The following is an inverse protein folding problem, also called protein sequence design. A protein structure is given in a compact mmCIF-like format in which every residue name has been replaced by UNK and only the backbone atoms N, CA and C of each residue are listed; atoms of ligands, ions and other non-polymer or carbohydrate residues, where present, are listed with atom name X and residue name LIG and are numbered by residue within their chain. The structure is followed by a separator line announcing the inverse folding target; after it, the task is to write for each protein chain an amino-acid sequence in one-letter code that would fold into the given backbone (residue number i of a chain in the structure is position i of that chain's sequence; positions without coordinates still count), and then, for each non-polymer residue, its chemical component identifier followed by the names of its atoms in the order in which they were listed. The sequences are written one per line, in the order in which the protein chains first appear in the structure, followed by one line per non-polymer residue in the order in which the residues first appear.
data_IF_466868475644
#
_entry.id   IF_466868475644
#
_cell.length_a   1.000
_cell.length_b   1.000
_cell.length_c   1.000
_cell.angle_alpha   90.00
_cell.angle_beta   90.00
_cell.angle_gamma   90.00
#
_symmetry.space_group_name_H-M   'P 1'
#
loop_
_entity.id
_entity.type
_entity.pdbx_description
1 polymer ?
#
# COMPACT_ATOMS: atom_id res chain seq x y z
N UNK A 1 5.76 11.53 -8.53
CA UNK A 1 5.81 10.49 -7.04
C UNK A 1 5.71 11.39 -6.13
N UNK A 2 4.92 11.51 -5.14
CA UNK A 2 4.84 12.16 -4.04
C UNK A 2 4.32 11.66 -2.66
N UNK A 3 5.06 11.69 -1.92
CA UNK A 3 4.01 10.87 -0.10
C UNK A 3 2.85 12.15 0.17
N UNK A 4 2.88 13.16 -0.50
CA UNK A 4 2.05 14.35 -0.62
C UNK A 4 3.02 15.19 0.67
N UNK A 5 3.71 15.36 1.51
CA UNK A 5 4.20 15.93 2.32
C UNK A 5 4.65 17.41 1.62
N UNK A 6 3.42 17.58 0.74
CA UNK A 6 3.87 19.25 0.36
C UNK A 6 3.01 20.55 1.03
N UNK A 7 3.77 21.85 1.09
CA UNK A 7 2.86 22.88 2.14
C UNK A 7 1.93 23.46 1.16
N UNK A 8 1.11 24.00 1.06
CA UNK A 8 -0.49 24.64 0.69
C UNK A 8 0.31 25.39 -0.58
N UNK A 9 1.04 26.09 -0.45
CA UNK A 9 2.15 26.95 -1.54
C UNK A 9 2.31 25.75 -2.76
N UNK A 10 2.52 24.82 -2.17
CA UNK A 10 2.94 23.92 -3.44
C UNK A 10 1.80 23.33 -3.52
N UNK A 11 0.45 22.61 -2.83
CA UNK A 11 -0.37 22.12 -3.61
C UNK A 11 -1.31 23.19 -5.17
N UNK A 12 -1.31 24.61 -4.26
CA UNK A 12 -1.58 25.23 -5.24
C UNK A 12 -1.11 25.62 -6.53
N UNK A 13 0.48 25.44 -6.48
CA UNK A 13 0.91 25.63 -7.52
C UNK A 13 0.83 24.31 -8.34
N UNK A 14 0.52 22.98 -8.30
CA UNK A 14 0.25 22.05 -8.53
C UNK A 14 -0.88 21.97 -9.33
N UNK A 15 -1.84 22.62 -8.75
CA UNK A 15 -3.34 23.06 -9.31
C UNK A 15 -3.18 24.11 -10.13
N UNK A 16 -2.33 24.86 -10.26
CA UNK A 16 -2.17 25.66 -11.45
C UNK A 16 -1.23 25.38 -12.58
N UNK A 17 -0.41 24.18 -12.38
CA UNK A 17 -0.11 23.62 -13.43
C UNK A 17 -1.14 23.04 -14.13
N UNK A 18 -2.05 21.65 -13.18
CA UNK A 18 -2.93 20.91 -13.92
C UNK A 18 -3.77 21.48 -14.90
N UNK A 19 -4.07 22.76 -14.30
CA UNK A 19 -5.73 23.37 -15.23
C UNK A 19 -4.93 23.81 -16.65
N UNK A 20 -3.61 24.51 -16.52
CA UNK A 20 -2.81 25.03 -17.75
C UNK A 20 -2.68 23.42 -18.66
N UNK A 21 -2.27 21.79 -18.26
CA UNK A 21 -1.83 21.17 -18.89
C UNK A 21 -3.82 20.07 -19.18
N UNK A 22 -3.85 19.81 -20.25
CA UNK A 22 -5.22 19.66 -20.64
C UNK A 22 -4.72 17.38 -20.01
N UNK A 23 -5.33 16.40 -19.71
CA UNK A 23 -5.61 15.17 -19.67
C UNK A 23 -4.37 15.28 -18.70
N UNK A 24 -3.93 15.65 -17.52
CA UNK A 24 -3.12 15.99 -16.66
C UNK A 24 -3.58 14.39 -15.61
N UNK A 25 -2.93 13.67 -15.20
CA UNK A 25 -2.98 12.62 -14.19
C UNK A 25 -2.24 13.04 -13.13
N UNK A 26 -2.50 13.18 -11.77
CA UNK A 26 -1.83 12.85 -10.36
C UNK A 26 -1.25 11.64 -10.17
N UNK A 27 0.46 11.03 -9.74
CA UNK A 27 0.38 9.96 -9.19
C UNK A 27 0.84 9.87 -7.56
N UNK A 28 0.32 9.26 -6.64
CA UNK A 28 0.30 9.54 -4.91
C UNK A 28 0.76 7.90 -4.99
N UNK A 29 1.37 7.52 -4.25
CA UNK A 29 2.57 6.52 -3.85
C UNK A 29 1.80 6.10 -2.20
N UNK A 30 1.28 4.98 -2.10
CA UNK A 30 1.04 4.62 -0.45
C UNK A 30 0.79 3.38 -0.41
N UNK A 31 1.45 2.34 0.04
CA UNK A 31 1.26 0.63 0.44
C UNK A 31 0.79 0.15 1.59
N UNK A 32 0.40 0.88 2.01
CA UNK A 32 -0.88 0.53 2.80
C UNK A 32 -2.06 1.86 3.18
N UNK A 33 -2.75 1.44 4.69
CA UNK A 33 -3.88 2.75 5.25
C UNK A 33 -3.09 3.37 6.93
N UNK A 34 -3.71 3.97 7.34
CA UNK A 34 -3.28 4.28 9.09
C UNK A 34 -1.69 4.51 9.21
N UNK A 35 -1.46 3.77 10.54
CA UNK A 35 -0.16 3.82 11.02
C UNK A 35 0.95 2.80 10.28
N UNK A 36 0.81 1.66 9.79
CA UNK A 36 1.06 0.96 8.64
C UNK A 36 1.44 1.88 7.48
N UNK A 37 1.07 2.48 7.16
CA UNK A 37 1.62 3.64 6.04
C UNK A 37 2.93 4.54 5.86
N UNK A 38 2.70 5.25 7.47
CA UNK A 38 3.52 5.65 8.58
C UNK A 38 4.46 5.28 8.59
N UNK A 39 4.58 3.61 9.28
CA UNK A 39 5.40 2.70 9.61
C UNK A 39 6.09 2.71 7.79
N UNK A 40 5.69 2.19 6.76
CA UNK A 40 6.52 1.89 5.67
C UNK A 40 7.11 2.82 5.16
N UNK A 41 6.38 4.20 5.13
CA UNK A 41 7.02 5.42 4.89
C UNK A 41 7.47 6.69 5.85
N UNK A 42 8.67 6.45 6.11
CA UNK A 42 8.65 7.45 7.06
C UNK A 42 8.72 8.77 6.74
N UNK A 43 7.84 9.30 7.60
CA UNK A 43 7.58 10.77 7.42
C UNK A 43 6.19 11.03 6.64
N UNK A 44 5.84 9.98 6.24
CA UNK A 44 4.32 10.14 6.25
C UNK A 44 3.47 10.44 7.11
N UNK A 45 2.40 11.47 6.59
CA UNK A 45 1.47 11.64 7.84
C UNK A 45 0.19 11.25 7.26
N UNK A 46 -0.73 10.47 7.78
CA UNK A 46 -1.98 9.75 6.81
C UNK A 46 -2.95 10.48 6.85
N UNK A 47 -3.20 11.92 7.65
CA UNK A 47 -4.16 12.64 7.72
C UNK A 47 -4.01 13.72 6.66
N UNK A 48 -2.65 14.24 6.81
CA UNK A 48 -2.24 15.12 6.15
C UNK A 48 -2.40 15.13 4.43
N UNK A 49 -2.25 13.05 4.30
CA UNK A 49 -2.25 12.85 3.06
C UNK A 49 -3.35 12.95 2.28
N UNK A 50 -4.24 12.49 3.23
CA UNK A 50 -5.87 12.34 3.06
C UNK A 50 -6.59 13.79 2.60
N UNK A 51 -6.30 14.21 3.77
CA UNK A 51 -6.68 15.86 3.17
C UNK A 51 -6.52 16.22 1.68
N UNK A 52 -4.99 16.07 1.60
CA UNK A 52 -4.68 16.25 0.25
C UNK A 52 -4.92 15.66 -0.87
N UNK A 53 -5.60 14.88 -0.80
CA UNK A 53 -5.56 13.69 -1.77
C UNK A 53 -7.79 14.46 -2.31
N UNK A 54 -8.46 14.21 -1.16
CA UNK A 54 -9.59 14.88 -0.88
C UNK A 54 -9.55 16.42 -1.81
N UNK A 55 -8.31 17.13 -1.41
CA UNK A 55 -9.04 18.50 -1.77
C UNK A 55 -8.22 18.61 -3.31
N UNK A 56 -7.41 17.46 -3.42
CA UNK A 56 -7.06 17.37 -5.46
C UNK A 56 -8.34 16.85 -6.05
N UNK A 57 -9.05 15.76 -5.87
CA UNK A 57 -10.29 15.21 -6.68
C UNK A 57 -11.19 16.18 -6.15
N UNK A 58 -11.32 16.89 -5.34
CA UNK A 58 -12.61 17.86 -4.72
C UNK A 58 -12.40 19.17 -5.85
N UNK A 59 -10.81 19.26 -6.45
CA UNK A 59 -11.17 20.30 -7.60
C UNK A 59 -11.40 19.82 -8.99
N UNK A 60 -11.59 18.31 -9.13
CA UNK A 60 -11.37 17.54 -10.22
C UNK A 60 -10.62 16.85 -11.02
N UNK A 61 -9.40 17.39 -10.12
CA UNK A 61 -7.87 16.46 -11.18
C UNK A 61 -7.64 14.77 -10.58
N UNK A 62 -7.62 14.25 -11.46
CA UNK A 62 -7.55 12.85 -11.68
C UNK A 62 -6.37 12.41 -10.65
N UNK A 63 -6.18 11.55 -10.01
CA UNK A 63 -5.54 11.07 -8.98
C UNK A 63 -5.00 9.61 -9.08
N UNK A 64 -4.21 8.80 -9.42
CA UNK A 64 -3.98 7.51 -9.74
C UNK A 64 -3.15 7.16 -8.08
N UNK A 65 -3.56 6.45 -7.21
CA UNK A 65 -2.90 5.58 -6.34
C UNK A 65 -2.34 4.16 -6.71
N UNK A 66 -0.63 4.55 -6.42
CA UNK A 66 -0.17 3.70 -6.88
C UNK A 66 0.66 2.62 -5.38
N UNK A 67 0.03 1.84 -5.07
CA UNK A 67 0.13 0.27 -3.89
C UNK A 67 1.15 -0.23 -4.43
N UNK A 68 2.38 -0.26 -3.85
CA UNK A 68 3.78 -1.23 -4.19
C UNK A 68 3.07 -2.33 -3.34
N UNK A 69 2.71 -3.53 -3.48
CA UNK A 69 2.05 -4.06 -2.78
C UNK A 69 3.39 -5.11 -2.44
N UNK A 70 3.68 -4.71 -0.78
CA UNK A 70 4.66 -5.61 -0.81
C UNK A 70 4.23 -6.41 1.23
N UNK A 71 5.11 -7.31 1.48
CA UNK A 71 4.60 -7.89 2.67
C UNK A 71 4.22 -7.19 3.89
N UNK A 72 4.31 -6.57 4.57
CA UNK A 72 4.06 -5.13 5.20
C UNK A 72 2.68 -4.51 4.37
N UNK A 73 1.84 -4.47 3.58
CA UNK A 73 0.49 -4.21 2.91
C UNK A 73 -0.90 -5.43 3.21
N UNK A 74 -0.07 -6.97 3.47
CA UNK A 74 -0.88 -7.24 3.77
C UNK A 74 -1.78 -7.38 5.04
N UNK A 75 -1.19 -7.10 6.12
CA UNK A 75 -1.59 -6.66 7.43
C UNK A 75 -3.09 -6.15 7.51
N UNK A 76 -2.81 -4.55 6.75
CA UNK A 76 -4.27 -3.89 6.80
C UNK A 76 -4.87 -3.50 5.34
N UNK A 77 -4.42 -4.44 4.26
CA UNK A 77 -5.35 -4.50 2.87
C UNK A 77 -6.75 -4.06 2.67
N UNK A 78 -7.57 -4.39 3.66
CA UNK A 78 -8.89 -4.43 4.56
C UNK A 78 -8.73 -2.99 4.17
N UNK A 79 -8.31 -2.45 5.43
CA UNK A 79 -8.74 -1.21 5.45
C UNK A 79 -8.37 0.29 4.62
N UNK A 80 -6.71 -0.44 3.62
CA UNK A 80 -6.87 0.07 2.09
C UNK A 80 -7.86 -0.12 1.54
N UNK A 81 -8.31 -0.69 1.34
CA UNK A 81 -9.62 -1.12 0.33
C UNK A 81 -10.62 -0.42 0.44
N UNK A 82 -10.67 -0.41 1.47
CA UNK A 82 -12.01 0.65 2.19
C UNK A 82 -11.98 1.57 1.92
N UNK A 83 -10.82 2.30 2.57
CA UNK A 83 -10.80 3.78 2.76
C UNK A 83 -10.58 4.28 0.99
N UNK A 84 -10.13 3.24 0.14
CA UNK A 84 -10.35 4.02 -1.81
C UNK A 84 -11.65 3.77 -2.18
N UNK A 85 -12.63 2.40 -1.40
CA UNK A 85 -13.70 2.57 -1.70
C UNK A 85 -14.82 3.76 -1.16
N UNK A 86 -14.52 4.36 0.09
CA UNK A 86 -14.95 5.41 0.27
C UNK A 86 -14.67 6.37 -0.46
N UNK A 87 -13.63 6.66 -1.19
CA UNK A 87 -13.19 7.91 -1.78
C UNK A 87 -13.80 7.89 -3.08
N UNK A 88 -13.57 6.68 -3.87
CA UNK A 88 -14.36 6.20 -4.92
C UNK A 88 -15.82 6.38 -5.05
N UNK A 89 -16.32 6.12 -4.26
CA UNK A 89 -17.57 6.39 -4.00
C UNK A 89 -18.38 7.76 -3.57
N UNK A 90 -17.44 8.95 -3.71
CA UNK A 90 -17.42 10.47 -3.68
C UNK A 90 -17.12 10.74 -4.74
N UNK A 91 -15.64 10.40 -5.44
CA UNK A 91 -15.07 10.85 -6.50
C UNK A 91 -15.37 9.74 -7.81
N UNK A 92 -15.43 9.27 -7.43
CA UNK A 92 -15.69 7.80 -8.98
C UNK A 92 -14.59 7.65 -9.87
N UNK A 93 -14.59 7.73 -10.86
CA UNK A 93 -13.03 7.80 -11.88
C UNK A 93 -12.25 8.39 -11.53
N UNK A 94 -12.49 9.99 -11.43
CA UNK A 94 -11.28 11.18 -10.65
C UNK A 94 -9.96 9.86 -9.56
N UNK A 95 -10.72 9.18 -9.25
CA UNK A 95 -9.92 8.81 -8.33
C UNK A 95 -9.48 6.86 -8.72
N UNK A 96 -8.33 6.28 -9.29
CA UNK A 96 -7.90 4.87 -9.71
C UNK A 96 -6.84 4.39 -8.91
N UNK A 97 -6.69 3.19 -8.42
CA UNK A 97 -5.53 2.53 -7.33
C UNK A 97 -5.08 1.53 -8.66
N UNK A 98 -3.98 1.47 -8.31
CA UNK A 98 -3.46 0.07 -8.73
C UNK A 98 -2.39 -0.07 -7.78
N UNK A 99 -2.41 -1.72 -7.70
CA UNK A 99 -1.27 -2.68 -6.50
C UNK A 99 -0.53 -3.62 -7.67
N UNK A 100 0.28 -2.97 -7.68
CA UNK A 100 1.62 -4.03 -8.11
C UNK A 100 2.55 -4.43 -7.31
N UNK A 101 2.81 -5.87 -7.84
CA UNK A 101 3.71 -6.22 -6.22
C UNK A 101 5.12 -5.83 -6.72
N UNK A 102 5.68 -5.81 -5.38
CA UNK A 102 7.16 -5.53 -4.83
C UNK A 102 8.54 -6.52 -5.70
N UNK A 103 8.91 -6.22 -6.57
CA UNK A 103 9.77 -7.32 -6.66
C UNK A 103 11.24 -7.43 -5.99
N UNK A 104 11.72 -6.06 -5.43
CA UNK A 104 13.03 -5.63 -5.11
C UNK A 104 12.49 -4.98 -3.75
N UNK A 105 13.43 -4.74 -2.30
CA UNK A 105 13.87 -6.07 -1.99
C UNK A 105 13.20 -7.14 -1.93
N UNK A 106 13.88 -8.42 -2.05
CA UNK A 106 13.04 -9.82 -2.15
C UNK A 106 12.65 -9.62 -0.51
N UNK A 107 13.21 -9.40 0.48
CA UNK A 107 13.11 -9.93 2.17
C UNK A 107 11.81 -8.44 2.12
N UNK A 108 11.43 -7.85 1.37
CA UNK A 108 10.06 -6.94 1.34
C UNK A 108 9.05 -7.61 0.72
N UNK A 109 9.38 -8.31 -0.75
CA UNK A 109 8.28 -8.92 -1.48
C UNK A 109 7.56 -9.67 -0.74
N UNK A 110 5.55 -9.51 -1.11
CA UNK A 110 5.44 -10.12 -0.28
C UNK A 110 5.16 -11.94 -0.93
N UNK A 111 6.21 -12.37 -1.73
CA UNK A 111 6.69 -13.97 -1.56
C UNK A 111 7.35 -14.29 -0.54
N UNK A 112 7.44 -14.16 0.44
CA UNK A 112 7.86 -14.71 1.75
C UNK A 112 6.26 -14.87 2.96
N UNK A 113 5.34 -14.38 2.16
CA UNK A 113 4.16 -14.97 2.88
C UNK A 113 4.10 -16.43 3.09
N UNK A 114 2.76 -16.79 4.11
CA UNK A 114 2.17 -18.43 3.98
C UNK A 114 1.04 -18.41 3.54
N UNK A 115 0.60 -19.55 3.62
CA UNK A 115 -1.00 -19.82 3.52
C UNK A 115 -1.98 -19.13 4.15
N UNK A 116 -1.77 -18.62 5.30
CA UNK A 116 -2.84 -17.83 6.06
C UNK A 116 -3.11 -16.03 5.41
N UNK A 117 -1.76 -15.70 5.08
CA UNK A 117 -1.27 -14.38 4.27
C UNK A 117 -1.89 -13.97 3.37
N UNK A 118 -1.83 -15.61 2.15
CA UNK A 118 -2.90 -16.03 0.63
C UNK A 118 -4.31 -15.76 1.28
N UNK A 119 -4.49 -16.64 2.52
CA UNK A 119 -6.09 -16.47 2.48
C UNK A 119 -6.50 -14.74 2.56
N UNK A 120 -5.72 -13.61 3.41
CA UNK A 120 -5.92 -12.31 4.06
C UNK A 120 -6.38 -11.61 2.38
N UNK A 121 -5.07 -12.09 1.38
CA UNK A 121 -5.15 -11.74 0.11
C UNK A 121 -6.19 -11.93 -0.56
N UNK A 122 -6.70 -13.32 -0.64
CA UNK A 122 -7.98 -13.54 -1.63
C UNK A 122 -9.16 -12.98 -0.84
N UNK A 123 -9.49 -12.92 0.12
CA UNK A 123 -10.48 -12.52 1.02
C UNK A 123 -10.37 -10.78 0.66
N UNK A 124 -9.62 -10.31 1.04
CA UNK A 124 -9.40 -8.44 0.30
C UNK A 124 -9.77 -8.15 -1.27
N UNK A 125 -9.58 -9.55 -1.71
CA UNK A 125 -10.04 -9.23 -3.23
C UNK A 125 -11.48 -9.54 -3.27
N UNK A 126 -11.67 -10.63 -2.52
CA UNK A 126 -13.91 -10.41 -2.53
C UNK A 126 -14.10 -9.40 -2.00
N UNK A 127 -13.27 -8.50 -1.10
CA UNK A 127 -13.93 -7.23 -0.31
C UNK A 127 -14.20 -6.15 -1.74
N UNK A 128 -12.72 -5.98 -2.00
CA UNK A 128 -13.09 -4.98 -3.90
C UNK A 128 -13.89 -5.66 -4.54
N UNK A 129 -14.41 -6.27 -5.20
CA UNK A 129 -15.53 -6.96 -5.71
C UNK A 129 -16.75 -6.40 -5.39
N UNK A 130 -17.08 -6.12 -3.89
CA UNK A 130 -18.26 -5.36 -3.38
C UNK A 130 -17.94 -4.11 -3.39
N UNK A 131 -17.38 -3.23 -3.80
CA UNK A 131 -17.28 -1.78 -3.60
C UNK A 131 -16.91 -1.37 -5.35
N UNK A 132 -16.91 0.10 -5.01
CA UNK A 132 -16.47 1.05 -6.91
C UNK A 132 -15.79 0.96 -7.35
N UNK A 133 -15.28 -0.20 -7.16
CA UNK A 133 -13.66 -0.27 -8.22
C UNK A 133 -13.74 -1.23 -9.58
N UNK A 134 -13.26 -0.43 -10.18
CA UNK A 134 -13.16 -0.92 -11.99
C UNK A 134 -12.67 -2.20 -12.23
N UNK A 135 -13.88 -3.11 -13.29
CA UNK A 135 -13.57 -4.35 -13.33
C UNK A 135 -11.48 -4.68 -13.70
N UNK A 136 -10.74 -3.52 -13.95
CA UNK A 136 -9.69 -3.04 -14.75
C UNK A 136 -8.83 -3.33 -13.44
N UNK A 137 -9.51 -2.43 -12.45
CA UNK A 137 -8.50 -2.71 -10.90
C UNK A 137 -8.41 -3.77 -10.41
N UNK A 138 -9.47 -4.63 -9.99
CA UNK A 138 -9.97 -5.50 -10.11
C UNK A 138 -9.19 -6.68 -10.61
N UNK A 139 -8.93 -7.00 -11.79
CA UNK A 139 -8.44 -7.75 -12.62
C UNK A 139 -6.67 -7.67 -12.37
N UNK A 140 -5.91 -6.35 -12.08
CA UNK A 140 -4.99 -6.13 -11.91
C UNK A 140 -4.49 -6.82 -10.30
N UNK A 141 -5.19 -6.60 -9.57
CA UNK A 141 -4.95 -6.95 -8.45
C UNK A 141 -5.48 -8.42 -8.19
N UNK A 142 -5.95 -8.45 -8.84
CA UNK A 142 -6.65 -10.13 -9.11
C UNK A 142 -5.46 -11.14 -9.56
N UNK A 143 -4.05 -10.50 -10.61
CA UNK A 143 -2.76 -10.69 -11.14
C UNK A 143 -1.81 -10.75 -10.14
N UNK A 144 -1.76 -9.80 -9.02
CA UNK A 144 -0.89 -9.32 -8.19
C UNK A 144 -0.97 -10.76 -7.42
N UNK A 145 -2.10 -11.11 -6.61
CA UNK A 145 -2.58 -12.29 -5.72
C UNK A 145 -1.74 -13.48 -6.34
N UNK A 146 -2.43 -13.52 -7.47
CA UNK A 146 -1.96 -14.69 -8.27
C UNK A 146 -0.66 -14.76 -8.57
N UNK A 147 -0.17 -14.25 -8.91
CA UNK A 147 1.25 -13.86 -9.03
C UNK A 147 2.10 -14.15 -7.65
N UNK A 148 2.08 -13.64 -6.65
CA UNK A 148 1.88 -14.02 -5.37
C UNK A 148 2.14 -15.37 -5.12
N UNK A 149 0.89 -15.97 -5.10
CA UNK A 149 0.78 -17.42 -4.51
C UNK A 149 1.43 -18.18 -5.53
N UNK A 150 1.82 -18.08 -7.37
CA UNK A 150 2.23 -18.93 -7.68
C UNK A 150 4.01 -18.75 -7.54
N UNK A 151 4.03 -17.93 -7.02
CA UNK A 151 5.84 -17.67 -6.62
C UNK A 151 6.56 -17.42 -5.24
N UNK A 152 5.97 -17.87 -4.74
CA UNK A 152 6.19 -17.52 -3.24
C UNK A 152 7.42 -18.55 -3.03
N UNK A 153 8.46 -17.88 -2.41
CA UNK A 153 9.80 -18.18 -1.55
C UNK A 153 9.35 -19.80 -1.08
N UNK A 154 10.42 -20.41 -1.00
CA UNK A 154 9.98 -21.95 -0.47
C UNK A 154 10.92 -22.48 0.29
N UNK A 155 11.59 -23.71 1.35
CA UNK A 155 12.70 -23.83 1.54
C UNK A 155 13.72 -23.09 2.03
N UNK A 156 15.08 -23.14 2.10
CA UNK A 156 15.90 -22.43 2.27
C UNK A 156 16.00 -21.17 1.47
N UNK A 157 15.26 -20.48 0.40
CA UNK A 157 15.15 -19.22 0.29
C UNK A 157 14.32 -18.41 1.02
N UNK A 158 12.76 -19.31 1.32
CA UNK A 158 12.01 -18.48 2.48
C UNK A 158 12.53 -18.13 3.50
N UNK A 159 13.42 -19.16 4.16
CA UNK A 159 14.39 -19.01 5.37
C UNK A 159 14.87 -17.90 5.34
N UNK A 160 15.26 -17.85 3.98
CA UNK A 160 16.87 -16.72 4.09
C UNK A 160 16.16 -15.25 4.11
N UNK A 161 15.12 -15.34 3.26
CA UNK A 161 14.70 -13.70 3.23
C UNK A 161 13.79 -13.26 4.23
N UNK A 162 13.07 -14.36 5.09
CA UNK A 162 11.92 -14.16 6.34
C UNK A 162 13.65 -13.56 7.72
N UNK A 163 14.56 -14.25 7.55
CA UNK A 163 15.43 -13.90 8.54
C UNK A 163 16.37 -12.25 7.94
N UNK A 164 16.42 -11.84 6.57
CA UNK A 164 16.40 -10.53 6.49
C UNK A 164 15.57 -9.91 6.71
N UNK A 165 14.19 -10.32 6.50
CA UNK A 165 13.19 -9.42 6.81
C UNK A 165 13.23 -8.74 8.14
N UNK A 166 13.50 -9.78 9.50
CA UNK A 166 13.58 -9.28 11.04
C UNK A 166 14.51 -8.66 11.00
N UNK A 167 16.17 -8.54 10.57
CA UNK A 167 17.16 -8.25 10.04
C UNK A 167 16.44 -6.42 9.85
N UNK A 168 16.18 -6.27 9.05
CA UNK A 168 15.41 -5.09 8.29
C UNK A 168 14.50 -4.64 9.65
N UNK A 169 13.43 -4.85 9.74
CA UNK A 169 13.01 -4.63 10.78
C UNK A 169 13.15 -4.10 11.97
N UNK A 170 14.32 -5.13 12.73
CA UNK A 170 15.31 -4.49 13.48
C UNK A 170 15.89 -3.13 13.47
N UNK A 171 16.37 -2.86 12.62
CA UNK A 171 17.78 -1.84 12.14
C UNK A 171 16.22 -0.97 11.85
N UNK A 172 15.23 -0.96 10.98
CA UNK A 172 14.38 0.24 10.60
C UNK A 172 13.47 0.71 12.26
N UNK A 173 13.56 -0.37 13.52
CA UNK A 173 12.89 0.52 14.41
C UNK A 173 13.58 1.14 15.08
N UNK A 174 14.61 0.89 15.34
CA UNK A 174 15.96 1.16 15.94
C UNK A 174 16.30 2.59 15.27
N UNK A 175 16.55 3.30 14.24
CA UNK A 175 16.53 3.88 13.24
C UNK A 175 16.24 5.15 13.65
N UNK A 176 14.18 4.98 13.28
CA UNK A 176 13.15 5.39 13.22
C UNK A 176 12.57 5.77 14.66
N UNK A 177 12.86 4.51 15.87
CA UNK A 177 12.39 5.13 16.89
C UNK A 177 10.56 4.52 17.01
N UNK A 178 10.57 3.32 15.55
CA UNK A 178 8.88 3.32 15.55
C UNK A 178 9.12 1.36 16.09
N UNK A 179 8.23 0.91 16.46
CA UNK A 179 7.38 -0.52 16.93
C UNK A 179 6.89 -0.90 15.87
N UNK A 180 7.90 -2.45 15.62
CA UNK A 180 6.83 -3.20 14.42
C UNK A 180 5.67 -3.77 14.97
N UNK A 181 5.44 -4.15 16.36
CA UNK A 181 4.54 -5.14 16.97
C UNK A 181 3.39 -4.15 17.03
N UNK A 182 3.64 -3.05 17.01
CA UNK A 182 2.36 -1.47 17.38
C UNK A 182 1.88 -1.25 15.85
N UNK A 183 3.05 -1.17 15.04
CA UNK A 183 2.14 -1.00 13.74
C UNK A 183 1.44 -2.48 12.76
N UNK A 184 2.05 -3.39 13.19
CA UNK A 184 1.65 -4.85 12.77
C UNK A 184 1.41 -6.28 13.47
N UNK A 185 -0.13 -5.60 15.06
CA UNK A 185 -0.44 -6.67 15.48
C UNK A 185 -0.58 -8.05 15.71
N UNK A 186 -0.56 -8.13 14.06
CA UNK A 186 -1.35 -9.90 13.60
C UNK A 186 -0.21 -10.27 12.91
N UNK A 187 0.99 -9.37 11.78
CA UNK A 187 2.16 -10.15 11.33
C UNK A 187 2.80 -10.27 12.70
N UNK A 188 2.64 -9.97 13.91
CA UNK A 188 3.35 -10.66 14.76
C UNK A 188 3.18 -11.81 15.55
N UNK A 189 1.81 -12.30 15.43
CA UNK A 189 1.38 -13.37 15.85
C UNK A 189 1.32 -14.67 14.71
N UNK A 190 1.17 -14.41 13.52
CA UNK A 190 1.27 -15.08 12.43
C UNK A 190 2.92 -16.00 12.36
N UNK A 191 2.89 -17.04 12.94
CA UNK A 191 3.76 -17.88 12.29
C UNK A 191 5.26 -17.46 12.16
N UNK A 192 5.82 -16.17 12.91
CA UNK A 192 7.30 -16.07 12.80
C UNK A 192 7.69 -16.36 14.10
N UNK A 193 8.05 -18.17 14.52
CA UNK A 193 8.86 -18.84 15.54
C UNK A 193 10.09 -17.71 15.42
N UNK A 194 10.59 -17.46 16.29
CA UNK A 194 11.73 -17.03 16.46
C UNK A 194 12.79 -18.61 16.42
N UNK A 195 12.71 -18.80 15.08
CA UNK A 195 14.39 -19.51 15.34
C UNK A 195 15.40 -18.83 15.21
N UNK A 196 15.78 -18.61 16.51
CA UNK A 196 17.29 -17.75 16.59
C UNK A 196 18.17 -18.94 16.05
#
# INVERSE_FOLDING_TARGET
NSNHRVTESRVQKYNNLVKDVPNTKLYASIDSWGKQAEYIRHGLDIEHFEANLIRLLAQGIPVGIMCTYNFLSIDNISEFIFKMAELKTQFGDLLTVDMPYMVEPLHLSAQICDDSHIHIMEESLKEMELYPFTTGEIEKYRKTVGWIKANRFKGDELVKHRKDFWAFVKEHDKRRGTNFKEAFPHLGMIGFNNET
#
